data_IF_181071418911
#
_entry.id   IF_181071418911
#
_cell.length_a   1.000
_cell.length_b   1.000
_cell.length_c   1.000
_cell.angle_alpha   90.00
_cell.angle_beta   90.00
_cell.angle_gamma   90.00
#
_symmetry.space_group_name_H-M   'P 1'
#
loop_
_entity.id
_entity.type
_entity.pdbx_description
1 polymer ?
#
# COMPACT_ATOMS: atom_id res chain seq x y z
N UNK A 1 -49.95 6.12 -12.86
CA UNK A 1 -49.28 5.33 -13.43
C UNK A 1 -48.19 4.91 -12.40
N UNK A 2 -47.69 3.50 -11.40
CA UNK A 2 -47.00 3.89 -10.77
C UNK A 2 -45.81 3.10 -10.67
N UNK A 3 -44.77 4.20 -10.60
CA UNK A 3 -43.36 4.03 -10.65
C UNK A 3 -42.60 3.18 -9.17
N UNK A 4 -42.13 1.95 -9.75
CA UNK A 4 -41.98 1.27 -8.54
C UNK A 4 -39.76 1.33 -8.78
N UNK A 5 -39.88 2.54 -7.60
CA UNK A 5 -38.54 2.49 -7.23
C UNK A 5 -38.17 1.20 -6.68
N UNK A 6 -37.20 0.52 -7.33
CA UNK A 6 -36.17 -0.65 -6.55
C UNK A 6 -34.77 0.52 -6.21
N UNK A 7 -34.72 0.91 -5.14
CA UNK A 7 -33.38 1.28 -4.40
C UNK A 7 -32.67 -0.63 -4.24
N UNK A 8 -31.79 -1.08 -4.72
CA UNK A 8 -30.70 -1.57 -4.37
C UNK A 8 -29.53 -1.03 -3.51
N UNK A 9 -29.50 -0.99 -2.58
CA UNK A 9 -29.07 -1.01 -1.63
C UNK A 9 -27.88 -1.90 -1.39
N UNK A 10 -26.76 -2.37 -2.28
CA UNK A 10 -25.72 -3.33 -1.94
C UNK A 10 -25.22 -2.82 -1.06
N UNK A 11 -24.93 -3.05 0.23
CA UNK A 11 -24.20 -2.85 1.63
C UNK A 11 -22.89 -3.67 1.15
N UNK A 12 -22.13 -2.55 0.97
CA UNK A 12 -21.02 -3.29 1.01
C UNK A 12 -20.52 -3.09 2.05
N UNK A 13 -20.16 -4.91 2.84
CA UNK A 13 -19.26 -5.06 3.98
C UNK A 13 -18.03 -4.43 3.77
N UNK A 14 -18.08 -3.50 4.40
CA UNK A 14 -16.45 -3.04 4.95
C UNK A 14 -15.73 -4.10 5.78
N UNK A 15 -15.48 -5.56 5.76
CA UNK A 15 -14.48 -6.12 5.94
C UNK A 15 -13.13 -5.37 6.08
N UNK A 16 -12.56 -4.42 7.40
CA UNK A 16 -11.22 -3.83 7.31
C UNK A 16 -10.66 -5.45 7.50
N UNK A 17 -10.06 -5.65 6.76
CA UNK A 17 -9.01 -6.79 6.97
C UNK A 17 -7.69 -6.56 7.68
N UNK A 18 -7.78 -7.66 8.56
CA UNK A 18 -6.45 -6.80 9.31
C UNK A 18 -5.27 -6.94 8.92
N UNK A 19 -5.00 -5.81 8.17
CA UNK A 19 -3.33 -5.62 7.61
C UNK A 19 -2.00 -6.44 7.64
N UNK A 20 -1.36 -7.31 7.41
CA UNK A 20 -0.52 -8.05 8.05
C UNK A 20 0.95 -7.00 8.60
N UNK A 21 1.32 -7.60 9.17
CA UNK A 21 2.71 -7.11 10.02
C UNK A 21 3.98 -7.43 8.38
N UNK A 22 4.60 -6.53 8.55
CA UNK A 22 5.88 -7.39 7.55
C UNK A 22 6.74 -8.45 8.32
N UNK A 23 6.68 -8.46 9.75
CA UNK A 23 7.12 -9.27 11.10
C UNK A 23 6.64 -10.55 10.58
N UNK A 24 5.33 -10.69 10.06
CA UNK A 24 4.50 -12.36 10.11
C UNK A 24 4.75 -12.70 8.40
N UNK A 25 5.49 -12.04 7.57
CA UNK A 25 5.59 -12.88 6.27
C UNK A 25 6.55 -13.79 6.31
N UNK A 26 6.84 -14.67 5.48
CA UNK A 26 7.62 -15.45 5.51
C UNK A 26 9.15 -14.78 4.94
N UNK A 27 10.29 -15.69 4.95
CA UNK A 27 11.77 -14.68 4.22
C UNK A 27 11.69 -14.93 2.61
N UNK A 28 10.71 -15.65 2.65
CA UNK A 28 10.78 -15.39 0.36
C UNK A 28 9.69 -14.34 0.26
N UNK A 29 8.33 -14.10 1.02
CA UNK A 29 7.67 -13.11 0.75
C UNK A 29 8.17 -11.94 1.13
N UNK A 30 8.99 -11.73 2.07
CA UNK A 30 9.47 -10.42 2.69
C UNK A 30 10.70 -10.26 1.39
N UNK A 31 11.50 -11.15 0.88
CA UNK A 31 12.09 -11.19 -0.19
C UNK A 31 11.92 -10.64 -1.63
N UNK A 32 10.50 -10.96 -1.92
CA UNK A 32 9.15 -10.59 -3.00
C UNK A 32 9.08 -9.06 -2.88
N UNK A 33 9.05 -8.33 -1.54
CA UNK A 33 8.35 -7.47 -1.25
C UNK A 33 9.64 -6.11 -1.15
N UNK A 34 11.16 -6.64 -1.09
CA UNK A 34 11.74 -5.76 -0.78
C UNK A 34 12.34 -5.31 -2.29
N UNK A 35 12.14 -6.74 -3.18
CA UNK A 35 12.70 -6.72 -4.70
C UNK A 35 11.11 -5.75 -5.06
N UNK A 36 10.19 -5.99 -5.13
CA UNK A 36 8.68 -4.89 -5.47
C UNK A 36 8.87 -3.36 -5.09
N UNK A 37 9.69 -3.44 -3.84
CA UNK A 37 10.22 -1.94 -3.20
C UNK A 37 11.08 -1.11 -4.08
N UNK A 38 11.88 -2.18 -4.32
CA UNK A 38 13.39 -1.75 -5.19
C UNK A 38 12.51 -1.26 -6.67
N UNK A 39 11.70 -2.10 -7.42
CA UNK A 39 11.24 -1.92 -8.93
C UNK A 39 10.31 -0.33 -8.31
N UNK A 40 9.78 -0.29 -7.20
CA UNK A 40 8.95 0.73 -7.25
C UNK A 40 9.94 1.96 -6.92
N UNK A 41 10.61 1.93 -6.55
CA UNK A 41 11.62 3.34 -6.22
C UNK A 41 12.57 3.37 -7.40
N UNK A 42 13.07 2.69 -8.06
CA UNK A 42 13.21 2.60 -9.77
C UNK A 42 12.60 3.53 -10.63
N UNK A 43 11.33 3.49 -10.39
CA UNK A 43 9.94 3.36 -11.09
C UNK A 43 9.53 4.79 -10.66
N UNK A 44 9.58 5.96 -9.52
CA UNK A 44 9.34 6.53 -8.59
C UNK A 44 9.67 7.56 -8.03
N UNK A 45 10.84 6.64 -7.76
CA UNK A 45 11.68 7.83 -6.58
C UNK A 45 12.53 8.66 -6.98
N UNK A 46 12.70 9.11 -8.46
CA UNK A 46 12.83 10.10 -9.19
C UNK A 46 12.00 11.21 -9.37
N UNK A 47 10.86 11.08 -9.33
CA UNK A 47 9.45 11.87 -9.43
C UNK A 47 9.27 11.99 -7.64
N UNK A 48 9.30 11.38 -6.59
CA UNK A 48 9.31 11.60 -5.13
C UNK A 48 10.00 12.48 -4.86
N UNK A 49 11.60 12.27 -5.71
CA UNK A 49 13.07 13.71 -5.15
C UNK A 49 12.39 15.13 -5.36
N UNK A 50 11.99 14.99 -6.93
CA UNK A 50 11.67 16.03 -7.35
C UNK A 50 10.88 16.86 -6.88
N UNK A 51 9.54 16.20 -6.15
CA UNK A 51 8.61 16.83 -5.86
C UNK A 51 8.78 16.88 -4.18
N UNK A 52 9.79 16.41 -3.69
CA UNK A 52 9.62 16.70 -2.32
C UNK A 52 8.70 15.62 -1.49
N UNK A 53 8.58 14.64 -2.28
CA UNK A 53 7.56 13.45 -2.14
C UNK A 53 8.54 12.28 -0.94
N UNK A 54 9.86 12.19 -1.06
CA UNK A 54 10.36 11.43 -0.56
C UNK A 54 10.32 11.51 1.12
N UNK A 55 10.16 10.09 2.18
CA UNK A 55 9.76 10.40 3.70
C UNK A 55 10.73 10.52 3.76
N UNK A 56 10.75 10.89 5.43
CA UNK A 56 12.00 11.30 6.52
C UNK A 56 12.18 9.53 6.51
N UNK A 57 13.27 9.26 6.50
CA UNK A 57 13.29 7.89 6.83
C UNK A 57 14.42 8.02 8.31
N UNK A 58 13.67 7.24 9.73
CA UNK A 58 14.24 6.92 10.37
C UNK A 58 15.39 6.05 10.36
N UNK A 59 16.79 6.22 9.62
CA UNK A 59 17.84 5.38 9.61
C UNK A 59 18.43 4.71 10.63
N UNK A 60 17.45 4.49 12.16
CA UNK A 60 18.03 4.08 13.26
C UNK A 60 17.43 2.19 12.87
N UNK A 61 16.67 1.87 12.03
CA UNK A 61 15.86 1.17 11.96
C UNK A 61 16.06 0.18 10.32
N UNK A 62 17.19 0.51 9.78
CA UNK A 62 17.30 0.25 7.88
C UNK A 62 17.55 -1.84 7.84
N UNK A 63 16.99 -1.98 7.33
CA UNK A 63 17.74 -3.74 7.03
C UNK A 63 19.15 -3.47 6.26
N UNK A 64 19.26 -4.90 5.86
CA UNK A 64 20.82 -4.72 5.53
C UNK A 64 20.85 -4.58 3.77
N UNK A 65 19.19 -4.54 3.41
CA UNK A 65 19.60 -4.05 1.87
C UNK A 65 18.85 -2.40 1.71
N UNK A 66 19.20 -2.16 2.93
CA UNK A 66 18.87 -0.68 3.08
C UNK A 66 17.74 0.21 2.84
N UNK A 67 16.79 -0.79 3.15
CA UNK A 67 15.37 -0.61 3.33
C UNK A 67 14.65 -0.54 4.78
N UNK A 68 14.09 0.64 5.81
CA UNK A 68 13.50 0.50 6.64
C UNK A 68 12.32 -0.24 7.09
N UNK A 69 12.16 -0.70 8.30
CA UNK A 69 10.87 -1.76 8.24
C UNK A 69 9.75 -1.01 8.39
N UNK A 70 9.38 0.76 8.01
CA UNK A 70 8.56 1.48 8.35
C UNK A 70 8.31 1.82 6.51
N UNK A 71 9.18 1.41 5.86
CA UNK A 71 9.16 1.43 4.27
C UNK A 71 8.66 0.42 3.87
N UNK A 72 9.42 -0.84 4.71
CA UNK A 72 8.77 -2.02 3.87
C UNK A 72 7.13 -2.04 4.50
N UNK A 73 6.76 -2.00 5.39
CA UNK A 73 5.47 -2.03 6.28
C UNK A 73 4.47 -1.01 5.15
N UNK A 74 5.23 0.03 4.76
CA UNK A 74 4.17 0.91 3.77
C UNK A 74 4.33 0.52 2.71
N UNK A 75 4.97 -0.06 2.07
CA UNK A 75 4.48 -0.93 0.71
C UNK A 75 3.64 -1.80 0.90
N UNK A 76 4.10 -2.72 1.64
CA UNK A 76 3.44 -4.08 1.93
C UNK A 76 1.67 -3.69 1.95
N UNK A 77 1.59 -2.32 2.89
CA UNK A 77 0.33 -2.41 3.02
C UNK A 77 -0.37 -1.49 1.57
N UNK A 78 0.32 -1.20 0.47
CA UNK A 78 -0.21 -0.66 -0.52
C UNK A 78 -0.36 -1.78 -1.38
N UNK A 79 0.42 -3.61 -1.23
CA UNK A 79 0.02 -4.76 -1.90
C UNK A 79 -1.13 -4.74 -1.47
N UNK A 80 -1.52 -4.98 -0.10
CA UNK A 80 -2.82 -5.65 0.76
C UNK A 80 -3.77 -4.59 0.03
N UNK A 81 -3.99 -3.19 -0.14
CA UNK A 81 -4.93 -2.20 -0.32
C UNK A 81 -5.26 -2.46 -1.53
N UNK A 82 -3.98 -2.86 -2.86
CA UNK A 82 -4.83 -3.40 -4.21
C UNK A 82 -5.26 -4.95 -4.21
N UNK A 83 -4.45 -5.67 -3.68
CA UNK A 83 -5.14 -6.82 -3.60
C UNK A 83 -6.87 -6.91 -3.24
N UNK A 84 -7.05 -6.36 -1.97
CA UNK A 84 -8.39 -5.65 -1.26
C UNK A 84 -9.34 -5.07 -2.51
N UNK A 85 -8.59 -4.22 -3.06
CA UNK A 85 -9.62 -3.36 -4.25
C UNK A 85 -9.82 -4.56 -5.43
N UNK A 86 -8.88 -5.34 -6.06
CA UNK A 86 -9.01 -6.43 -6.90
C UNK A 86 -10.31 -7.64 -6.50
N UNK A 87 -9.92 -7.78 -5.38
CA UNK A 87 -11.25 -8.97 -5.07
C UNK A 87 -12.54 -8.34 -4.97
N UNK A 88 -12.60 -7.10 -4.63
CA UNK A 88 -14.08 -6.14 -4.71
C UNK A 88 -14.64 -5.93 -6.00
N UNK A 89 -13.40 -5.81 -6.84
CA UNK A 89 -13.84 -5.26 -8.11
C UNK A 89 -12.76 -6.69 -9.81
N UNK A 90 -13.37 -7.65 -9.39
CA UNK A 90 -12.71 -8.53 -10.46
C UNK A 90 -12.55 -8.03 -11.74
N UNK A 91 -13.17 -7.06 -12.59
CA UNK A 91 -13.05 -6.51 -13.53
C UNK A 91 -12.36 -5.40 -14.02
N UNK A 92 -11.52 -4.92 -12.86
CA UNK A 92 -10.95 -3.19 -12.60
C UNK A 92 -8.95 -3.67 -12.35
N UNK A 93 -8.48 -3.78 -12.79
CA UNK A 93 -6.87 -3.97 -12.75
C UNK A 93 -6.24 -2.86 -11.21
N UNK A 94 -6.02 -3.68 -10.16
CA UNK A 94 -4.81 -2.77 -9.12
C UNK A 94 -3.78 -3.22 -9.07
N UNK A 95 -2.84 -2.05 -9.30
CA UNK A 95 -1.37 -2.39 -9.19
C UNK A 95 -0.64 -1.65 -7.99
N UNK A 96 0.14 -2.00 -7.28
CA UNK A 96 0.78 -1.80 -6.10
C UNK A 96 2.14 -0.52 -7.01
N UNK A 97 1.97 -0.54 -8.37
CA UNK A 97 2.75 0.47 -8.86
C UNK A 97 2.45 1.41 -9.12
N UNK A 98 1.74 2.46 -8.46
CA UNK A 98 1.24 3.54 -8.31
C UNK A 98 1.57 4.69 -7.96
N UNK A 99 1.53 6.12 -7.72
CA UNK A 99 2.07 7.22 -7.72
C UNK A 99 1.92 8.05 -6.49
N UNK A 100 0.77 6.32 -5.95
CA UNK A 100 -0.03 7.03 -4.68
C UNK A 100 0.73 7.04 -3.39
N UNK A 101 1.46 6.03 -3.32
CA UNK A 101 2.61 5.80 -2.72
C UNK A 101 3.81 7.31 -1.83
N UNK A 102 3.49 8.13 -3.10
CA UNK A 102 4.09 9.13 -2.83
C UNK A 102 3.50 10.25 -2.12
N UNK A 103 2.77 10.22 -1.64
CA UNK A 103 2.14 10.75 -0.52
C UNK A 103 1.33 10.41 0.81
N UNK A 104 1.92 9.40 0.59
CA UNK A 104 1.55 8.12 2.60
C UNK A 104 2.08 9.38 3.39
N UNK A 105 1.78 10.39 3.90
CA UNK A 105 2.49 10.61 4.76
C UNK A 105 2.19 9.94 6.41
N UNK A 106 2.96 9.82 7.34
CA UNK A 106 2.47 8.64 8.57
C UNK A 106 1.69 9.83 9.36
N UNK A 107 0.62 9.53 9.84
CA UNK A 107 -0.25 9.99 10.39
C UNK A 107 1.30 10.19 11.85
N UNK A 108 1.78 11.31 12.07
CA UNK A 108 2.12 11.50 14.01
C UNK A 108 1.57 10.57 14.31
N UNK A 109 1.83 9.93 15.47
CA UNK A 109 0.98 9.19 16.56
C UNK A 109 0.29 10.33 17.42
N UNK A 110 -0.54 10.41 17.24
CA UNK A 110 -1.06 11.77 18.13
C UNK A 110 -0.26 12.04 19.42
N UNK A 111 0.23 13.10 20.25
CA UNK A 111 0.47 13.24 21.79
C UNK A 111 -0.98 13.32 22.61
#
# INVERSE_FOLDING_TARGET
>A
MKACFIFCTWLASTALAARQAVGSLSAADQATLQQQLAKWKTLYGPIAKANGFLPQLNTESVDSNGYSVEELQRFHNTVQDAQEAAAANPDAEFSPFNQAQLHQRHPAAGD
#
